data_IF_784266344552
#
_entry.id   IF_784266344552
#
_cell.length_a   1.000
_cell.length_b   1.000
_cell.length_c   1.000
_cell.angle_alpha   90.00
_cell.angle_beta   90.00
_cell.angle_gamma   90.00
#
_symmetry.space_group_name_H-M   'P 1'
#
loop_
_entity.id
_entity.type
_entity.pdbx_description
1 polymer ?
#
# COMPACT_ATOMS: atom_id res chain seq x y z
N UNK A 1 -3.36 7.15 13.08
CA UNK A 1 -3.63 7.77 11.78
C UNK A 1 -4.81 7.36 11.36
N UNK A 2 -5.56 5.88 11.62
CA UNK A 2 -6.77 5.29 11.22
C UNK A 2 -7.90 6.52 11.66
N UNK A 3 -8.28 7.00 13.15
CA UNK A 3 -9.37 7.97 13.10
C UNK A 3 -9.00 9.36 12.09
N UNK A 4 -8.00 9.64 11.41
CA UNK A 4 -8.08 10.70 10.32
C UNK A 4 -8.50 9.73 9.06
N UNK A 5 -8.55 8.65 8.83
CA UNK A 5 -8.90 7.42 7.46
C UNK A 5 -10.45 7.73 7.57
N UNK A 6 -10.70 7.08 8.97
CA UNK A 6 -12.64 7.17 9.15
C UNK A 6 -13.05 8.43 9.14
N UNK A 7 -12.60 9.91 9.73
CA UNK A 7 -12.94 11.47 9.35
C UNK A 7 -12.99 11.50 7.65
N UNK A 8 -12.17 11.27 7.04
CA UNK A 8 -12.15 11.47 5.45
C UNK A 8 -13.13 9.94 5.40
N UNK A 9 -13.53 9.12 5.17
CA UNK A 9 -14.26 8.11 4.72
C UNK A 9 -15.74 8.48 5.10
N UNK A 10 -15.92 8.82 6.39
CA UNK A 10 -17.58 9.58 6.70
C UNK A 10 -17.87 10.35 5.31
N UNK A 11 -16.13 11.60 5.18
CA UNK A 11 -16.76 12.98 4.79
C UNK A 11 -16.99 12.69 2.96
N UNK A 12 -16.27 11.39 2.91
CA UNK A 12 -16.25 10.82 1.63
C UNK A 12 -17.58 10.19 1.12
N UNK A 13 -18.03 9.86 2.16
CA UNK A 13 -19.34 8.69 1.98
C UNK A 13 -20.51 9.92 1.95
N UNK A 14 -20.43 11.12 2.91
CA UNK A 14 -21.58 12.20 2.27
C UNK A 14 -21.41 12.95 1.19
N UNK A 15 -20.18 12.96 0.65
CA UNK A 15 -20.19 13.80 -0.51
C UNK A 15 -20.67 12.82 -1.65
N UNK A 16 -20.83 10.85 -1.35
CA UNK A 16 -22.04 10.40 -2.65
C UNK A 16 -23.14 10.65 -2.18
N UNK A 17 -23.56 10.40 -1.40
CA UNK A 17 -25.09 10.43 -0.70
C UNK A 17 -25.77 11.91 -1.08
N UNK A 18 -24.96 12.84 -0.79
CA UNK A 18 -25.75 14.21 -0.57
C UNK A 18 -26.09 14.47 -1.80
N UNK A 19 -25.17 14.42 -3.34
CA UNK A 19 -25.64 14.67 -4.47
C UNK A 19 -27.01 13.59 -5.19
N UNK A 20 -26.90 12.45 -4.82
CA UNK A 20 -27.93 11.54 -5.05
C UNK A 20 -29.37 11.68 -4.55
N UNK A 21 -29.16 12.17 -3.38
CA UNK A 21 -30.14 12.91 -2.47
C UNK A 21 -30.88 14.11 -3.21
N UNK A 22 -29.81 15.36 -3.42
CA UNK A 22 -30.48 16.79 -3.92
C UNK A 22 -30.96 15.88 -5.53
N UNK A 23 -30.71 14.42 -6.29
CA UNK A 23 -31.08 14.82 -8.08
C UNK A 23 -32.38 14.15 -7.48
N UNK A 24 -33.28 13.38 -7.01
CA UNK A 24 -34.29 13.11 -6.11
C UNK A 24 -35.24 14.16 -6.11
N UNK A 25 -34.82 15.22 -5.38
CA UNK A 25 -35.43 16.47 -4.72
C UNK A 25 -35.69 17.48 -6.00
N UNK A 26 -34.63 17.38 -6.45
CA UNK A 26 -34.74 18.22 -7.98
C UNK A 26 -35.72 18.07 -8.85
N UNK A 27 -35.68 16.50 -9.41
CA UNK A 27 -36.36 16.17 -10.28
C UNK A 27 -38.09 16.25 -10.34
N UNK A 28 -38.54 16.06 -8.99
CA UNK A 28 -39.88 15.89 -8.38
C UNK A 28 -40.11 17.12 -8.61
N UNK A 29 -39.22 18.40 -9.13
CA UNK A 29 -39.56 19.63 -8.82
C UNK A 29 -39.22 20.73 -10.48
N UNK A 30 -39.30 19.40 -11.73
CA UNK A 30 -38.74 20.21 -13.00
C UNK A 30 -39.49 20.66 -13.50
N UNK A 31 -40.37 21.76 -12.91
CA UNK A 31 -41.13 22.42 -13.93
C UNK A 31 -40.50 24.02 -14.50
N UNK A 32 -39.06 24.78 -13.46
CA UNK A 32 -38.73 26.00 -14.16
C UNK A 32 -37.27 25.41 -14.47
N UNK A 33 -37.00 26.33 -15.58
CA UNK A 33 -35.76 25.55 -16.59
C UNK A 33 -34.59 26.86 -16.50
N UNK A 34 -34.74 27.45 -15.59
CA UNK A 34 -33.35 28.65 -15.59
C UNK A 34 -32.19 28.18 -15.06
N UNK A 35 -31.77 27.22 -14.15
CA UNK A 35 -31.26 27.09 -13.46
C UNK A 35 -29.60 25.73 -13.90
N UNK A 36 -29.90 25.59 -14.96
CA UNK A 36 -29.30 24.25 -15.71
C UNK A 36 -27.98 24.02 -15.10
N UNK A 37 -27.26 25.40 -15.54
CA UNK A 37 -25.82 25.31 -15.74
C UNK A 37 -24.87 25.58 -14.50
N UNK A 38 -25.58 26.39 -13.22
CA UNK A 38 -25.18 26.72 -12.26
C UNK A 38 -25.16 24.84 -11.11
N UNK A 39 -26.32 24.28 -11.30
CA UNK A 39 -26.51 22.39 -11.63
C UNK A 39 -25.62 21.88 -11.56
N UNK A 40 -25.03 22.11 -13.30
CA UNK A 40 -24.33 20.95 -13.30
C UNK A 40 -23.18 21.50 -12.74
N UNK A 41 -22.70 22.64 -12.68
CA UNK A 41 -20.88 23.20 -12.00
C UNK A 41 -20.96 22.67 -10.80
N UNK A 42 -21.78 22.58 -10.11
CA UNK A 42 -21.72 21.99 -8.06
C UNK A 42 -21.88 20.89 -8.63
N UNK A 43 -22.63 20.15 -9.05
CA UNK A 43 -22.55 18.68 -9.77
C UNK A 43 -20.92 17.94 -9.92
N UNK A 44 -20.28 18.64 -10.93
CA UNK A 44 -18.85 18.49 -11.34
C UNK A 44 -18.06 18.71 -10.44
N UNK A 45 -18.52 19.98 -9.62
CA UNK A 45 -17.57 20.24 -8.49
C UNK A 45 -17.54 19.16 -7.35
N UNK A 46 -18.63 18.99 -6.88
CA UNK A 46 -18.64 17.70 -6.01
C UNK A 46 -17.84 16.19 -6.10
N UNK A 47 -18.23 15.88 -7.57
CA UNK A 47 -17.44 15.04 -8.18
C UNK A 47 -16.06 14.83 -8.09
N UNK A 48 -15.36 16.53 -8.17
CA UNK A 48 -14.18 16.36 -7.88
C UNK A 48 -13.72 16.29 -6.49
N UNK A 49 -14.31 17.03 -5.58
CA UNK A 49 -14.02 17.08 -4.20
C UNK A 49 -14.78 15.73 -3.62
N UNK A 50 -15.29 14.63 -3.91
CA UNK A 50 -15.35 13.33 -3.83
C UNK A 50 -14.26 12.69 -3.91
N UNK A 51 -13.57 12.71 -5.71
CA UNK A 51 -12.50 12.26 -5.65
C UNK A 51 -11.07 13.03 -5.17
N UNK A 52 -11.24 13.52 -4.77
CA UNK A 52 -9.98 14.71 -4.42
C UNK A 52 -9.57 13.86 -2.67
N UNK A 53 -10.83 13.85 -1.75
CA UNK A 53 -11.05 13.28 -0.53
C UNK A 53 -10.42 11.42 -0.60
N UNK A 54 -11.00 11.02 -2.05
CA UNK A 54 -11.02 9.56 -2.03
C UNK A 54 -9.08 9.69 -1.96
N UNK A 55 -8.94 10.02 -2.76
CA UNK A 55 -7.18 10.42 -3.32
C UNK A 55 -6.56 10.63 -1.61
N UNK A 56 -7.05 11.65 -0.60
CA UNK A 56 -6.57 11.67 0.33
C UNK A 56 -6.21 10.63 1.62
N UNK A 57 -7.78 9.99 1.39
CA UNK A 57 -7.59 7.99 1.70
C UNK A 57 -6.88 7.66 1.47
N UNK A 58 -6.58 7.31 -0.06
CA UNK A 58 -5.82 5.99 -0.69
C UNK A 58 -4.44 6.52 -0.17
N UNK A 59 -3.52 7.39 -0.30
CA UNK A 59 -2.55 8.52 -0.08
C UNK A 59 -1.95 8.19 1.49
N UNK A 60 -3.14 8.06 2.51
CA UNK A 60 -2.86 7.61 3.88
C UNK A 60 -3.28 6.29 4.23
N UNK A 61 -3.64 5.35 3.43
CA UNK A 61 -3.52 4.06 3.26
C UNK A 61 -2.38 3.21 3.23
N UNK A 62 -1.55 2.51 4.50
CA UNK A 62 -0.89 1.28 4.61
C UNK A 62 -0.99 0.42 2.94
N UNK A 63 -2.38 0.22 3.24
CA UNK A 63 -3.04 -0.57 1.57
C UNK A 63 -3.30 -0.29 0.93
N UNK A 64 -3.36 -0.89 -0.59
CA UNK A 64 -3.75 -0.53 -1.91
C UNK A 64 -5.16 -0.20 -1.67
N UNK A 65 -5.67 0.73 -2.25
CA UNK A 65 -6.85 1.08 -2.10
C UNK A 65 -7.59 0.93 -3.26
N UNK A 66 -7.64 -0.39 -4.16
CA UNK A 66 -8.11 -0.57 -5.62
C UNK A 66 -9.31 -1.01 -5.93
N UNK A 67 -9.78 -1.31 -4.79
CA UNK A 67 -11.34 -1.63 -4.64
C UNK A 67 -11.87 -0.33 -4.25
N UNK A 68 -11.31 0.78 -3.46
CA UNK A 68 -12.19 1.65 -2.92
C UNK A 68 -12.08 2.80 -4.33
N UNK A 69 -10.64 2.20 -5.20
CA UNK A 69 -11.02 3.42 -6.39
C UNK A 69 -12.09 2.94 -7.14
N UNK A 70 -12.16 1.59 -7.17
CA UNK A 70 -13.18 1.10 -8.14
C UNK A 70 -14.91 1.76 -7.73
N UNK A 71 -15.07 1.67 -6.37
CA UNK A 71 -16.39 2.13 -6.17
C UNK A 71 -16.39 3.85 -5.86
N UNK A 72 -15.11 4.68 -5.46
CA UNK A 72 -15.23 6.15 -5.82
C UNK A 72 -15.24 6.54 -7.49
N UNK A 73 -15.27 5.33 -8.39
CA UNK A 73 -15.50 5.92 -9.79
C UNK A 73 -16.82 5.61 -10.23
N UNK A 74 -17.59 4.06 -10.03
CA UNK A 74 -18.79 4.16 -10.17
C UNK A 74 -20.11 4.23 -9.39
N UNK A 75 -20.00 4.30 -7.89
CA UNK A 75 -21.00 4.42 -7.46
C UNK A 75 -21.90 5.53 -7.22
N UNK A 76 -20.76 6.85 -6.96
CA UNK A 76 -21.30 8.28 -7.33
C UNK A 76 -22.67 8.48 -8.28
N UNK A 77 -21.77 7.91 -9.70
CA UNK A 77 -22.69 7.82 -10.86
C UNK A 77 -23.74 6.56 -10.84
N UNK A 78 -23.36 5.70 -10.42
CA UNK A 78 -24.98 5.01 -10.15
C UNK A 78 -25.77 4.74 -9.53
N UNK A 79 -25.44 6.16 -7.78
CA UNK A 79 -26.53 6.54 -7.37
C UNK A 79 -27.33 7.35 -7.62
N UNK A 80 -26.83 8.45 -8.64
CA UNK A 80 -27.42 9.49 -9.30
C UNK A 80 -28.79 9.07 -10.43
N UNK A 81 -27.92 8.04 -11.10
CA UNK A 81 -29.20 7.14 -11.68
C UNK A 81 -30.03 6.53 -11.65
N UNK A 82 -29.56 5.72 -10.12
CA UNK A 82 -30.86 4.79 -9.87
C UNK A 82 -31.89 5.40 -8.95
N UNK A 83 -30.93 6.35 -8.00
CA UNK A 83 -31.67 7.15 -6.76
C UNK A 83 -33.43 7.23 -7.13
N UNK A 84 -33.37 8.21 -8.33
CA UNK A 84 -34.78 8.41 -8.79
C UNK A 84 -35.69 7.67 -9.09
N UNK A 85 -35.10 6.53 -9.31
CA UNK A 85 -36.09 5.14 -9.50
C UNK A 85 -36.63 4.46 -8.11
N UNK A 86 -35.94 4.24 -7.00
CA UNK A 86 -36.26 4.05 -5.78
C UNK A 86 -35.74 4.46 -4.90
N UNK A 87 -35.82 4.60 -3.38
CA UNK A 87 -34.95 4.87 -2.64
C UNK A 87 -34.24 3.79 -2.12
N UNK A 88 -34.48 2.56 -2.36
CA UNK A 88 -33.92 0.78 -2.08
C UNK A 88 -32.33 1.30 -2.85
N UNK A 89 -32.45 2.34 -4.02
CA UNK A 89 -31.03 2.09 -4.82
C UNK A 89 -30.24 2.69 -3.84
N UNK A 90 -30.49 3.95 -3.13
CA UNK A 90 -29.81 4.84 -2.33
C UNK A 90 -29.20 3.79 -1.13
N UNK A 91 -30.06 3.33 -0.60
CA UNK A 91 -29.59 2.48 0.72
C UNK A 91 -28.74 1.32 0.55
N UNK A 92 -28.74 0.85 -0.25
CA UNK A 92 -27.78 0.34 -1.26
C UNK A 92 -26.46 1.01 -1.51
N UNK A 93 -26.16 1.57 -2.38
CA UNK A 93 -25.18 2.27 -2.40
C UNK A 93 -24.85 2.99 -1.31
N UNK A 94 -25.49 2.91 -0.21
CA UNK A 94 -25.58 3.72 1.29
C UNK A 94 -24.62 2.58 1.79
N UNK A 95 -24.72 1.38 1.97
CA UNK A 95 -24.42 -0.09 2.50
C UNK A 95 -23.26 0.33 1.70
N UNK A 96 -23.16 -0.28 0.78
CA UNK A 96 -21.35 -0.38 -0.31
C UNK A 96 -20.87 0.49 0.20
N UNK A 97 -20.57 1.68 0.35
CA UNK A 97 -19.43 2.56 0.09
C UNK A 97 -19.71 2.94 2.17
N UNK A 98 -20.48 2.70 2.86
CA UNK A 98 -20.14 2.10 4.39
C UNK A 98 -19.62 1.53 4.63
N UNK A 99 -20.15 0.13 4.15
CA UNK A 99 -19.17 -1.39 4.39
C UNK A 99 -17.77 -1.18 4.05
N UNK A 100 -17.15 -0.66 2.83
CA UNK A 100 -16.09 -0.59 2.08
C UNK A 100 -15.35 0.44 3.63
N UNK A 101 -15.93 1.65 3.72
CA UNK A 101 -15.52 2.80 4.99
C UNK A 101 -15.32 1.79 5.83
N UNK A 102 -16.28 0.76 6.78
CA UNK A 102 -15.85 0.43 7.87
C UNK A 102 -14.52 -0.85 7.78
N UNK A 103 -15.02 -1.37 6.71
CA UNK A 103 -13.62 -2.32 6.46
C UNK A 103 -12.48 -1.78 6.30
N UNK A 104 -12.17 -0.44 5.84
CA UNK A 104 -11.01 -0.07 5.16
C UNK A 104 -10.70 0.96 6.58
N UNK A 105 -11.35 1.37 7.47
CA UNK A 105 -11.21 1.59 8.58
C UNK A 105 -10.59 0.88 9.79
N UNK A 106 -11.33 -0.90 9.93
CA UNK A 106 -10.96 -1.81 10.57
C UNK A 106 -9.43 -2.18 10.12
N UNK A 107 -9.27 -2.32 9.23
CA UNK A 107 -8.19 -2.55 8.27
C UNK A 107 -6.94 -1.73 8.89
N UNK A 108 -7.00 -0.67 9.01
CA UNK A 108 -6.13 0.46 9.27
C UNK A 108 -5.81 1.01 10.68
N UNK A 109 -7.08 0.75 11.09
CA UNK A 109 -6.84 0.59 12.64
C UNK A 109 -6.04 -0.71 13.29
N UNK A 110 -6.03 -1.91 12.53
CA UNK A 110 -5.09 -3.00 12.51
C UNK A 110 -3.75 -2.97 12.71
N UNK A 111 -3.09 -2.51 12.16
CA UNK A 111 -1.83 -1.36 11.51
C UNK A 111 -1.34 -0.21 12.58
N UNK A 112 -2.43 0.38 12.97
CA UNK A 112 -2.25 1.00 14.05
C UNK A 112 -1.43 0.48 15.33
N UNK A 113 -2.72 -0.72 15.66
CA UNK A 113 -2.76 -1.17 16.57
C UNK A 113 -1.39 -2.04 16.53
N UNK A 114 -0.71 -2.23 15.71
CA UNK A 114 0.35 -3.45 15.51
C UNK A 114 1.55 -2.55 15.51
N UNK A 115 1.23 -1.18 15.16
CA UNK A 115 2.57 -0.42 15.21
C UNK A 115 3.17 0.46 16.84
N UNK A 116 1.78 0.31 17.47
CA UNK A 116 1.75 0.96 18.98
C UNK A 116 2.06 0.10 19.83
N UNK A 117 1.35 -1.13 19.86
CA UNK A 117 1.51 -2.53 20.55
C UNK A 117 1.84 -3.87 20.62
N UNK A 118 2.67 -3.57 19.31
CA UNK A 118 3.02 -5.35 18.72
C UNK A 118 4.20 -5.53 19.55
N UNK A 119 4.44 -6.82 19.30
CA UNK A 119 5.64 -7.08 19.56
C UNK A 119 7.20 -7.09 18.69
N UNK A 120 8.04 -6.35 19.29
CA UNK A 120 9.47 -6.55 18.07
C UNK A 120 9.59 -8.15 18.43
N UNK A 121 10.27 -8.62 17.23
CA UNK A 121 11.14 -10.20 16.92
C UNK A 121 11.69 -9.99 15.53
N UNK A 122 12.58 -11.57 15.65
CA UNK A 122 13.65 -11.10 14.83
C UNK A 122 12.81 -12.37 13.39
N UNK A 123 13.30 -11.92 12.21
CA UNK A 123 12.69 -12.58 10.93
C UNK A 123 13.99 -12.61 10.66
N UNK A 124 14.81 -14.23 10.21
CA UNK A 124 15.45 -14.39 9.37
C UNK A 124 15.28 -14.89 8.04
N UNK A 125 15.58 -14.24 7.20
CA UNK A 125 15.26 -14.45 5.65
C UNK A 125 15.40 -14.99 5.13
N UNK A 126 14.67 -16.38 4.64
CA UNK A 126 14.60 -17.86 4.09
C UNK A 126 14.81 -17.09 2.59
N UNK A 127 13.91 -16.55 2.26
CA UNK A 127 13.22 -16.68 0.87
C UNK A 127 12.91 -15.10 0.07
N UNK A 128 13.07 -14.73 -0.80
CA UNK A 128 12.63 -13.32 -1.39
C UNK A 128 12.06 -14.02 -2.59
N UNK A 129 10.83 -13.65 -1.91
CA UNK A 129 9.83 -14.07 -3.52
C UNK A 129 9.89 -12.93 -5.00
N UNK A 130 10.60 -12.94 -5.77
CA UNK A 130 11.02 -12.39 -7.14
C UNK A 130 8.79 -12.95 -7.83
N UNK A 131 8.25 -11.99 -7.44
CA UNK A 131 7.36 -12.06 -8.46
C UNK A 131 7.22 -12.13 -10.26
N UNK A 132 6.22 -12.50 -10.60
CA UNK A 132 6.57 -12.56 -11.81
C UNK A 132 6.46 -11.19 -12.45
N UNK A 133 5.90 -10.40 -12.29
CA UNK A 133 5.38 -9.21 -12.47
C UNK A 133 6.28 -8.12 -11.78
N UNK A 134 7.72 -7.32 -11.89
CA UNK A 134 8.18 -6.03 -10.96
C UNK A 134 7.09 -5.09 -10.74
N UNK A 135 6.43 -5.44 -9.60
CA UNK A 135 5.95 -3.88 -9.36
C UNK A 135 6.64 -3.05 -8.67
N UNK A 136 7.48 -2.09 -9.61
CA UNK A 136 8.64 -1.04 -9.22
C UNK A 136 7.11 -0.07 -8.64
N UNK A 137 7.34 0.58 -7.17
CA UNK A 137 6.19 1.26 -6.76
C UNK A 137 6.55 2.84 -6.72
N UNK A 138 8.07 3.46 -7.15
CA UNK A 138 8.73 4.23 -7.22
C UNK A 138 10.06 3.81 -8.00
N UNK A 139 10.59 5.07 -8.60
CA UNK A 139 12.05 4.57 -9.07
C UNK A 139 13.00 4.36 -8.45
N UNK A 140 12.86 4.08 -7.25
CA UNK A 140 14.36 3.99 -6.56
C UNK A 140 13.38 2.94 -5.50
N UNK A 141 11.65 2.52 -5.73
CA UNK A 141 11.28 1.33 -4.72
C UNK A 141 10.92 0.56 -4.81
N UNK A 142 11.05 -0.93 -4.48
CA UNK A 142 10.33 -2.02 -5.25
C UNK A 142 8.75 -2.63 -4.41
N UNK A 143 8.48 -3.23 -4.41
CA UNK A 143 7.48 -4.24 -3.13
C UNK A 143 8.30 -5.82 -3.47
N UNK A 144 8.40 -6.19 -2.31
CA UNK A 144 8.72 -7.68 -2.36
C UNK A 144 8.13 -8.16 -1.42
N UNK A 145 8.07 -9.70 -1.64
CA UNK A 145 6.98 -10.56 -0.43
C UNK A 145 8.44 -11.35 0.39
N UNK A 146 8.81 -11.52 0.92
CA UNK A 146 9.22 -12.40 1.96
C UNK A 146 9.08 -12.97 2.79
N UNK A 147 9.49 -14.20 2.53
CA UNK A 147 9.38 -15.83 3.55
C UNK A 147 10.36 -15.93 4.58
N UNK A 148 9.92 -15.41 5.78
CA UNK A 148 10.87 -15.37 6.83
C UNK A 148 10.17 -16.74 7.88
N UNK A 149 11.36 -16.79 8.26
CA UNK A 149 11.60 -17.71 10.08
C UNK A 149 11.55 -16.56 11.17
N UNK A 150 10.44 -16.56 11.94
CA UNK A 150 9.52 -15.17 12.71
C UNK A 150 10.35 -16.37 14.09
N UNK A 151 11.60 -15.57 15.04
CA UNK A 151 11.76 -15.85 15.79
C UNK A 151 11.72 -14.58 16.95
N UNK A 152 10.71 -15.14 18.22
CA UNK A 152 10.08 -14.60 18.91
C UNK A 152 11.11 -14.07 20.57
N UNK A 153 11.03 -13.22 21.31
CA UNK A 153 11.96 -13.54 22.55
C UNK A 153 11.39 -13.95 23.45
N UNK A 154 10.05 -14.49 22.96
CA UNK A 154 9.15 -15.24 24.42
C UNK A 154 9.36 -16.97 24.67
N UNK A 155 10.16 -16.82 23.64
CA UNK A 155 10.70 -18.72 23.89
C UNK A 155 9.64 -19.41 22.81
N UNK A 156 8.30 -18.37 22.19
CA UNK A 156 7.54 -19.32 21.26
C UNK A 156 8.05 -20.28 20.22
N UNK A 157 7.55 -21.58 19.57
CA UNK A 157 8.62 -22.02 18.96
C UNK A 157 8.65 -21.23 17.44
N UNK A 158 9.52 -21.13 16.89
CA UNK A 158 9.92 -20.72 15.59
C UNK A 158 8.97 -20.81 14.40
N UNK A 159 8.17 -19.77 13.57
CA UNK A 159 7.55 -20.44 12.89
C UNK A 159 7.73 -19.58 11.66
N UNK A 160 7.20 -20.06 10.26
CA UNK A 160 7.54 -19.40 8.99
C UNK A 160 5.99 -18.48 8.48
N UNK A 161 6.25 -17.41 7.95
CA UNK A 161 5.13 -16.06 7.89
C UNK A 161 5.61 -15.59 6.36
N UNK A 162 4.81 -15.22 5.25
CA UNK A 162 5.30 -13.71 4.34
C UNK A 162 4.64 -12.70 4.56
N UNK A 163 5.55 -11.75 4.19
CA UNK A 163 5.43 -10.41 4.65
C UNK A 163 5.79 -10.11 3.34
N UNK A 164 4.96 -9.18 3.08
CA UNK A 164 4.89 -8.24 1.98
C UNK A 164 5.45 -7.18 2.65
N UNK A 165 6.59 -6.39 2.02
CA UNK A 165 7.13 -4.69 2.25
C UNK A 165 7.80 -4.17 1.16
N UNK A 166 8.05 -2.91 1.21
CA UNK A 166 8.49 -1.69 0.15
C UNK A 166 10.12 -1.95 0.64
N UNK A 167 10.85 -2.21 -0.40
CA UNK A 167 12.29 -1.72 -0.14
C UNK A 167 12.95 -1.08 -1.44
N UNK A 168 13.83 -0.13 -0.60
CA UNK A 168 15.08 0.43 -1.34
C UNK A 168 15.88 -0.48 -2.55
N UNK A 169 15.85 -0.84 -3.83
CA UNK A 169 16.90 -0.94 -4.82
C UNK A 169 18.04 -0.86 -4.34
N UNK A 170 18.30 -1.82 -4.71
CA UNK A 170 19.93 -2.08 -4.25
C UNK A 170 19.56 -2.73 -2.08
N UNK A 171 19.16 -1.99 -1.88
CA UNK A 171 18.99 -2.44 -0.08
C UNK A 171 17.56 -3.69 -0.05
N UNK A 172 17.34 -4.36 -1.08
CA UNK A 172 16.80 -5.49 -1.03
C UNK A 172 17.58 -6.71 0.16
N UNK A 173 16.88 -7.38 1.14
CA UNK A 173 17.27 -8.07 1.93
C UNK A 173 17.64 -9.31 1.25
N UNK A 174 18.77 -9.95 1.24
CA UNK A 174 18.63 -11.03 0.84
C UNK A 174 18.65 -12.78 1.55
N UNK A 175 18.76 -13.68 0.85
CA UNK A 175 18.78 -14.90 2.18
C UNK A 175 19.64 -15.10 3.16
N UNK A 176 18.89 -15.30 4.45
CA UNK A 176 19.97 -15.53 5.83
C UNK A 176 20.10 -14.07 6.36
N UNK A 177 19.83 -12.89 5.97
CA UNK A 177 19.83 -11.69 6.53
C UNK A 177 18.44 -11.68 7.86
N UNK A 178 18.90 -10.85 8.42
CA UNK A 178 18.15 -10.94 9.55
C UNK A 178 17.57 -9.50 9.16
N UNK A 179 16.16 -9.16 9.94
CA UNK A 179 15.27 -8.27 9.72
C UNK A 179 14.16 -8.26 10.57
N UNK A 180 14.21 -6.64 11.54
CA UNK A 180 13.25 -6.86 12.56
C UNK A 180 11.67 -6.79 12.00
N UNK A 181 10.74 -7.19 12.65
CA UNK A 181 9.50 -7.39 12.42
C UNK A 181 8.36 -7.61 13.96
N UNK A 182 7.43 -6.54 13.51
CA UNK A 182 6.27 -6.46 14.49
C UNK A 182 5.34 -7.10 14.06
N UNK A 183 5.11 -7.65 15.60
CA UNK A 183 3.85 -8.89 15.60
C UNK A 183 2.95 -8.74 16.48
N UNK A 184 1.42 -8.83 16.01
CA UNK A 184 0.57 -8.84 17.25
C UNK A 184 0.52 -10.32 18.14
N UNK A 185 0.67 -9.75 19.11
CA UNK A 185 -0.10 -10.72 19.84
C UNK A 185 -0.81 -11.55 20.36
N UNK A 186 -2.13 -10.82 19.64
CA UNK A 186 -3.39 -11.30 19.86
C UNK A 186 -3.48 -12.26 18.28
N UNK A 187 -2.91 -11.76 17.16
CA UNK A 187 -2.92 -11.95 15.93
C UNK A 187 -1.36 -12.47 15.77
N UNK A 188 -0.87 -13.93 15.49
CA UNK A 188 0.54 -14.01 15.04
C UNK A 188 0.84 -14.00 13.70
N UNK A 189 -0.17 -14.43 13.04
CA UNK A 189 0.08 -14.01 11.51
C UNK A 189 0.11 -12.59 10.81
N UNK A 190 -0.42 -11.40 11.92
CA UNK A 190 -0.31 -10.27 11.04
C UNK A 190 1.36 -9.90 11.43
N UNK A 191 1.99 -9.52 11.03
CA UNK A 191 3.07 -9.34 10.53
C UNK A 191 3.29 -8.23 9.71
N UNK A 192 4.42 -6.94 10.26
CA UNK A 192 4.56 -5.81 9.84
C UNK A 192 6.42 -6.11 9.74
N UNK A 193 7.23 -5.42 8.70
CA UNK A 193 8.49 -4.98 8.72
C UNK A 193 8.77 -3.95 9.63
N UNK A 194 9.70 -3.60 10.15
CA UNK A 194 10.04 -2.74 11.06
C UNK A 194 10.98 -1.80 9.90
N UNK A 195 10.41 -1.03 8.97
CA UNK A 195 11.49 -0.29 8.56
C UNK A 195 12.70 0.80 9.13
N UNK A 196 12.07 1.34 10.02
CA UNK A 196 13.05 1.88 10.96
C UNK A 196 14.50 0.96 11.30
N UNK A 197 14.02 0.03 11.73
CA UNK A 197 15.26 -0.87 12.04
C UNK A 197 16.21 -1.20 11.14
N UNK A 198 17.57 -1.36 10.90
CA UNK A 198 18.52 -1.65 9.27
C UNK A 198 18.55 -3.38 9.46
N UNK A 199 18.56 -3.62 8.12
CA UNK A 199 18.46 -4.83 8.37
C UNK A 199 19.73 -5.26 8.33
N UNK A 200 20.25 -6.80 8.86
CA UNK A 200 21.57 -6.92 9.34
C UNK A 200 21.61 -8.17 8.48
N UNK A 201 22.84 -8.13 7.50
CA UNK A 201 23.66 -8.35 6.69
C UNK A 201 23.72 -9.52 7.35
N UNK A 202 23.81 -10.96 6.90
CA UNK A 202 24.85 -11.96 7.03
C UNK A 202 26.03 -12.02 6.41
N UNK A 203 26.38 -11.79 5.14
CA UNK A 203 27.75 -11.44 4.58
C UNK A 203 28.10 -9.97 4.94
N UNK A 204 29.05 -10.15 5.65
CA UNK A 204 29.87 -8.34 5.49
C UNK A 204 29.81 -8.23 4.41
N UNK A 205 29.56 -6.93 3.99
CA UNK A 205 29.80 -6.00 2.96
C UNK A 205 31.00 -5.47 3.04
N UNK A 206 32.14 -5.38 1.68
CA UNK A 206 33.81 -5.29 2.25
C UNK A 206 33.25 -3.71 2.53
N UNK A 207 34.14 -3.24 3.92
CA UNK A 207 34.19 -1.89 4.08
C UNK A 207 34.77 -0.71 3.52
N UNK A 208 35.95 -1.68 2.67
CA UNK A 208 37.20 -1.29 2.32
C UNK A 208 37.35 -1.32 0.69
N UNK A 209 36.01 -1.20 0.13
CA UNK A 209 36.11 -1.49 -0.93
C UNK A 209 36.17 0.33 -1.74
N UNK A 210 36.81 0.71 -2.63
CA UNK A 210 37.69 2.21 -3.52
C UNK A 210 36.10 2.73 -3.70
N UNK A 211 36.11 3.81 -3.70
CA UNK A 211 34.49 4.45 -3.86
C UNK A 211 33.89 4.20 -5.04
N UNK A 212 35.05 4.56 -6.16
CA UNK A 212 34.32 3.77 -7.52
C UNK A 212 34.00 2.54 -7.81
N UNK A 213 34.65 1.88 -7.27
CA UNK A 213 34.19 0.21 -6.86
C UNK A 213 32.39 -0.03 -6.35
N UNK A 214 32.65 0.62 -5.22
CA UNK A 214 31.63 0.74 -4.67
C UNK A 214 30.34 0.93 -5.14
N UNK A 215 30.50 2.16 -6.04
CA UNK A 215 29.45 2.85 -6.45
C UNK A 215 28.73 1.92 -8.07
N UNK A 216 29.49 1.51 -8.82
CA UNK A 216 29.81 0.61 -9.68
C UNK A 216 28.70 -1.10 -9.19
N UNK A 217 28.75 -1.56 -8.07
CA UNK A 217 28.47 -2.43 -6.90
C UNK A 217 27.24 -2.22 -6.92
N UNK A 218 26.97 -1.19 -6.31
CA UNK A 218 24.86 -0.15 -5.91
C UNK A 218 24.49 -0.33 -7.32
N UNK A 219 25.06 -0.07 -8.11
CA UNK A 219 24.43 0.61 -9.81
C UNK A 219 23.85 -1.30 -10.41
N UNK A 220 24.72 -1.91 -10.58
CA UNK A 220 25.17 -3.55 -10.63
C UNK A 220 23.76 -4.17 -9.85
N UNK A 221 23.49 -4.19 -8.75
CA UNK A 221 22.80 -4.49 -7.34
C UNK A 221 21.08 -3.72 -7.74
N UNK A 222 21.01 -2.81 -8.33
CA UNK A 222 20.43 -1.66 -8.76
C UNK A 222 19.48 -2.41 -9.72
N UNK A 223 20.15 -2.82 -10.71
CA UNK A 223 20.30 -3.02 -11.94
C UNK A 223 19.59 -4.73 -12.16
N UNK A 224 19.99 -5.02 -11.05
CA UNK A 224 19.54 -7.12 -10.61
C UNK A 224 17.82 -7.17 -10.18
N UNK A 225 17.92 -6.14 -8.85
CA UNK A 225 16.55 -5.99 -8.33
C UNK A 225 15.16 -4.92 -9.07
N UNK A 226 15.86 -4.23 -9.72
CA UNK A 226 14.92 -4.01 -11.05
C UNK A 226 14.42 -5.05 -11.73
N UNK A 227 15.44 -5.94 -12.05
CA UNK A 227 15.23 -6.91 -13.24
C UNK A 227 15.71 -6.81 -14.46
N UNK A 228 16.49 -5.45 -14.53
CA UNK A 228 17.33 -5.41 -16.16
C UNK A 228 18.54 -6.52 -15.81
N UNK A 229 19.22 -7.01 -14.55
CA UNK A 229 20.11 -8.19 -14.96
C UNK A 229 19.27 -9.39 -14.32
N UNK A 230 20.12 -10.60 -14.84
CA UNK A 230 19.69 -11.96 -14.39
C UNK A 230 20.77 -12.27 -13.03
N UNK A 231 20.54 -12.93 -12.27
CA UNK A 231 21.50 -13.61 -11.41
C UNK A 231 22.73 -13.71 -11.51
N UNK A 232 22.38 -14.61 -13.05
CA UNK A 232 24.14 -15.29 -13.86
C UNK A 232 25.03 -13.97 -13.92
N UNK A 233 23.94 -13.04 -14.58
CA UNK A 233 24.85 -11.64 -15.40
C UNK A 233 25.22 -10.94 -14.37
N UNK A 234 24.87 -10.64 -13.30
CA UNK A 234 25.00 -10.04 -11.93
C UNK A 234 26.14 -10.63 -11.31
N UNK A 235 26.28 -12.22 -10.75
CA UNK A 235 27.49 -12.44 -10.61
C UNK A 235 28.51 -12.39 -11.57
N UNK A 236 28.62 -12.49 -12.84
CA UNK A 236 29.82 -12.47 -14.09
C UNK A 236 30.33 -10.73 -13.59
N UNK A 237 29.25 -10.00 -13.70
CA UNK A 237 29.72 -8.69 -13.51
C UNK A 237 30.40 -7.99 -12.17
N UNK A 238 29.70 -8.61 -11.49
CA UNK A 238 30.79 -8.37 -9.90
C UNK A 238 31.54 -8.83 -9.43
N UNK A 239 31.57 -10.19 -10.67
CA UNK A 239 33.49 -11.01 -10.24
C UNK A 239 34.12 -10.18 -11.19
N UNK A 240 34.11 -9.97 -12.36
CA UNK A 240 34.92 -9.20 -12.80
C UNK A 240 35.42 -7.31 -12.87
N UNK A 241 33.87 -7.11 -11.88
CA UNK A 241 34.37 -5.34 -11.44
C UNK A 241 35.65 -5.73 -10.35
N UNK A 242 35.14 -6.98 -9.23
CA UNK A 242 36.39 -7.03 -8.53
C UNK A 242 37.34 -7.69 -8.65
N UNK A 243 37.71 -8.44 -9.52
CA UNK A 243 39.09 -8.46 -10.58
C UNK A 243 39.86 -7.50 -10.74
N UNK A 244 39.03 -6.62 -11.39
CA UNK A 244 39.67 -5.49 -12.25
C UNK A 244 40.42 -4.10 -11.08
N UNK A 245 39.66 -4.52 -9.86
CA UNK A 245 39.85 -3.49 -8.83
C UNK A 245 41.07 -3.70 -7.90
N UNK A 246 41.25 -5.68 -7.95
CA UNK A 246 42.38 -6.12 -7.44
C UNK A 246 44.09 -5.79 -8.36
N UNK A 247 43.81 -5.79 -9.57
CA UNK A 247 44.94 -5.17 -10.35
C UNK A 247 45.49 -3.70 -10.63
#
# INVERSE_FOLDING_TARGET
MWRTIAALSVLWWALIVAPALMATRLLDHAGATSGKGGVLAVWLGGYIVQFVVFLAISRRSPRPAVLGWVIASIVPWAADWTTPLSVWWLALWTAVVAGYAAWLSVEVSRVDQLRSAGVSASGLVLEVIRPTFNVVVNKDASRRVLRLRVERPDGTAPYEARVTATFTLGELPEADDRVTVRIDPVRPHLIELDEDEPIVRAAPQPEDLPPNVAERLQTLKTMRDRGDLTDSEFATARKRLLESAAE
#
